data_IF_059817894983
#
_entry.id   IF_059817894983
#
_cell.length_a   1.000
_cell.length_b   1.000
_cell.length_c   1.000
_cell.angle_alpha   90.00
_cell.angle_beta   90.00
_cell.angle_gamma   90.00
#
_symmetry.space_group_name_H-M   'P 1'
#
loop_
_entity.id
_entity.type
_entity.pdbx_description
1 polymer ?
#
# COMPACT_ATOMS: atom_id res chain seq x y z
N UNK A 1 -6.00 17.23 6.30
CA UNK A 1 -5.85 16.23 5.15
C UNK A 1 -6.35 14.81 5.52
N UNK A 2 -7.15 14.19 4.73
CA UNK A 2 -7.71 12.76 4.22
C UNK A 2 -6.96 11.55 3.74
N UNK A 3 -6.29 10.56 4.41
CA UNK A 3 -5.19 9.22 3.68
C UNK A 3 -6.63 8.56 3.41
N UNK A 4 -6.74 7.37 2.83
CA UNK A 4 -7.25 5.97 2.66
C UNK A 4 -6.00 5.20 2.83
N UNK A 5 -6.19 3.93 3.52
CA UNK A 5 -5.61 2.91 3.23
C UNK A 5 -6.22 2.00 3.04
N UNK A 6 -5.62 0.89 2.51
CA UNK A 6 -6.52 -0.21 2.12
C UNK A 6 -6.11 -1.40 2.47
N UNK A 7 -5.53 -1.26 3.72
CA UNK A 7 -5.23 -2.13 4.94
C UNK A 7 -4.31 -1.28 5.86
N UNK A 8 -4.88 -1.34 7.36
CA UNK A 8 -3.84 -0.64 8.40
C UNK A 8 -2.16 -0.71 8.07
N UNK A 9 -1.29 -0.34 8.38
CA UNK A 9 0.23 -0.52 8.82
C UNK A 9 0.10 -1.02 10.46
N UNK A 10 1.80 -1.27 10.42
CA UNK A 10 2.26 -1.34 12.06
C UNK A 10 1.94 -0.30 12.52
N UNK A 11 2.04 -0.43 13.96
CA UNK A 11 1.25 0.81 15.02
C UNK A 11 2.53 2.19 14.98
N UNK A 12 3.26 1.59 14.77
CA UNK A 12 4.55 3.31 14.50
C UNK A 12 4.16 4.02 13.70
N UNK A 13 3.51 3.41 11.94
CA UNK A 13 3.63 3.85 10.77
C UNK A 13 2.23 4.76 10.98
N UNK A 14 1.52 4.29 11.87
CA UNK A 14 0.02 4.94 11.93
C UNK A 14 0.26 5.52 13.07
N UNK A 15 0.97 5.62 14.26
CA UNK A 15 1.52 7.15 14.89
C UNK A 15 2.11 8.19 13.95
N UNK A 16 2.46 7.87 13.03
CA UNK A 16 3.24 9.11 12.24
C UNK A 16 2.53 9.53 11.65
N UNK A 17 1.15 9.08 11.49
CA UNK A 17 -0.13 10.09 10.93
C UNK A 17 -0.75 10.60 11.66
N UNK A 18 -0.74 10.36 13.62
CA UNK A 18 -1.34 10.82 14.57
C UNK A 18 -0.86 12.73 13.96
N UNK A 19 -2.24 13.42 14.75
CA UNK A 19 -2.33 14.79 14.32
C UNK A 19 -2.00 15.45 13.28
N UNK A 20 -1.54 14.81 11.90
CA UNK A 20 -1.12 15.10 10.78
C UNK A 20 -2.00 14.82 9.64
N UNK A 21 -3.07 13.42 9.55
CA UNK A 21 -4.23 12.99 8.41
C UNK A 21 -5.23 13.15 9.17
N UNK A 22 -6.53 12.65 9.07
CA UNK A 22 -7.39 11.99 8.85
C UNK A 22 -7.15 10.53 8.05
N UNK A 23 -7.36 9.30 8.97
CA UNK A 23 -6.63 8.14 8.39
C UNK A 23 -8.08 7.47 8.62
N UNK A 24 -8.45 7.04 7.11
CA UNK A 24 -9.58 6.08 7.03
C UNK A 24 -8.96 4.67 6.55
N UNK A 25 -9.04 3.62 7.32
CA UNK A 25 -8.47 2.41 6.94
C UNK A 25 -9.80 1.41 6.37
N UNK A 26 -9.52 1.13 4.75
CA UNK A 26 -10.71 0.23 4.52
C UNK A 26 -10.90 -0.73 5.27
N UNK A 27 -12.30 -1.72 5.25
CA UNK A 27 -12.59 -2.92 6.09
C UNK A 27 -12.28 -4.36 5.33
N UNK A 28 -11.97 -4.25 4.27
CA UNK A 28 -11.42 -5.12 3.33
C UNK A 28 -10.53 -4.65 2.10
N UNK A 29 -10.54 -5.40 1.10
CA UNK A 29 -9.38 -4.53 -0.20
C UNK A 29 -10.19 -4.61 -1.52
N UNK A 30 -11.50 -4.83 -1.28
CA UNK A 30 -12.23 -4.44 -2.41
C UNK A 30 -12.40 -2.99 -2.40
N UNK A 31 -11.70 -2.45 -3.83
CA UNK A 31 -11.76 -1.01 -4.03
C UNK A 31 -13.39 -0.39 -3.87
N UNK A 32 -14.63 -1.02 -4.41
CA UNK A 32 -15.59 -0.49 -4.37
C UNK A 32 -16.34 0.40 -2.80
N UNK A 33 -15.72 -0.58 -1.80
CA UNK A 33 -15.78 -0.47 -0.44
C UNK A 33 -15.05 0.79 0.29
N UNK A 34 -14.33 1.52 -0.38
CA UNK A 34 -13.28 2.73 -0.10
C UNK A 34 -13.28 4.12 -1.46
N UNK A 35 -14.04 3.60 -2.51
CA UNK A 35 -14.10 4.63 -3.56
C UNK A 35 -14.98 5.52 -2.87
N UNK A 36 -15.81 5.89 -2.38
CA UNK A 36 -16.34 7.05 -1.81
C UNK A 36 -15.43 7.50 -0.81
N UNK A 37 -14.74 6.94 -0.28
CA UNK A 37 -13.57 7.66 0.82
C UNK A 37 -12.77 8.24 0.37
N UNK A 38 -12.38 7.82 -1.21
CA UNK A 38 -11.06 8.31 -2.24
C UNK A 38 -11.81 9.85 -2.87
N UNK A 39 -12.34 10.16 -3.12
CA UNK A 39 -13.40 11.19 -2.97
C UNK A 39 -12.17 12.45 -3.16
N UNK A 40 -12.39 12.51 -1.75
CA UNK A 40 -11.14 13.44 -0.37
C UNK A 40 -9.82 13.46 -0.01
N UNK A 41 -9.87 11.87 -0.82
CA UNK A 41 -8.15 11.86 -0.29
C UNK A 41 -7.15 12.36 -1.14
N UNK A 42 -6.66 12.78 0.00
CA UNK A 42 -5.28 13.66 -0.44
C UNK A 42 -3.88 12.24 -0.75
N UNK A 43 -4.33 11.55 -0.11
CA UNK A 43 -2.91 10.69 -0.48
C UNK A 43 -4.10 8.95 -0.50
N UNK A 44 -3.15 7.95 -1.01
CA UNK A 44 -3.53 6.53 -1.04
C UNK A 44 -2.70 5.94 -0.19
N UNK A 45 -2.59 5.14 0.63
CA UNK A 45 -2.07 3.97 1.36
C UNK A 45 -2.17 2.64 0.60
N UNK A 46 -1.50 1.60 0.00
CA UNK A 46 -2.03 0.60 -0.85
C UNK A 46 -1.24 -0.12 -0.12
N UNK A 47 -1.41 -1.77 0.26
CA UNK A 47 -0.77 -2.93 0.99
C UNK A 47 -0.83 -3.75 -0.56
N UNK A 48 -2.18 -4.46 -0.31
CA UNK A 48 -2.40 -5.86 -1.14
C UNK A 48 -3.53 -5.74 -2.20
N UNK A 49 -4.04 -4.42 -2.16
CA UNK A 49 -5.07 -4.18 -2.80
C UNK A 49 -5.28 -3.93 -4.33
N UNK A 50 -5.95 -4.09 -4.96
CA UNK A 50 -5.62 -3.24 -6.41
C UNK A 50 -6.27 -1.59 -6.45
N UNK A 51 -5.43 -0.95 -7.19
CA UNK A 51 -5.72 0.66 -7.70
C UNK A 51 -5.92 0.68 -8.75
N UNK A 52 -6.44 -0.02 -9.05
CA UNK A 52 -6.95 0.32 -10.79
C UNK A 52 -6.91 2.02 -11.36
N UNK A 53 -7.28 2.33 -12.79
CA UNK A 53 -7.69 3.48 -13.28
C UNK A 53 -8.67 3.86 -12.54
N UNK A 54 -9.82 3.37 -12.16
CA UNK A 54 -10.78 3.62 -12.01
C UNK A 54 -10.83 4.07 -10.61
N UNK A 55 -10.46 3.38 -10.02
CA UNK A 55 -10.11 4.21 -7.96
C UNK A 55 -9.29 5.41 -8.56
N UNK A 56 -8.14 5.69 -9.32
CA UNK A 56 -7.39 6.71 -9.29
C UNK A 56 -8.24 8.01 -10.07
N UNK A 57 -9.14 7.26 -11.24
CA UNK A 57 -9.93 8.53 -11.38
C UNK A 57 -10.96 8.89 -11.00
N UNK A 58 -11.64 8.69 -10.06
CA UNK A 58 -12.31 8.63 -9.05
C UNK A 58 -11.76 9.39 -7.64
N UNK A 59 -10.71 9.60 -7.60
CA UNK A 59 -9.67 10.45 -6.63
C UNK A 59 -9.47 12.10 -6.99
N UNK A 60 -10.24 13.11 -7.37
CA UNK A 60 -9.82 14.14 -8.01
C UNK A 60 -8.77 15.06 -6.83
N UNK A 61 -8.47 14.67 -5.87
CA UNK A 61 -7.79 15.29 -4.83
C UNK A 61 -6.72 14.51 -4.95
N UNK A 62 -6.18 13.56 -5.23
CA UNK A 62 -5.37 12.32 -5.28
C UNK A 62 -3.98 13.42 -5.03
N UNK A 63 -2.57 13.12 -4.18
CA UNK A 63 -1.59 13.66 -4.86
C UNK A 63 -0.83 12.97 -4.74
N UNK A 64 -0.94 11.59 -4.06
CA UNK A 64 0.56 10.40 -4.02
C UNK A 64 -0.57 9.03 -3.50
N UNK A 65 0.46 8.44 -4.34
CA UNK A 65 -0.23 6.94 -3.97
C UNK A 65 0.48 6.19 -3.37
N UNK A 66 0.83 5.67 -2.05
CA UNK A 66 2.26 5.23 -1.49
C UNK A 66 2.11 3.53 -1.39
N UNK A 67 3.07 2.31 -1.73
CA UNK A 67 2.51 1.22 -2.06
C UNK A 67 3.74 0.68 -0.62
N UNK A 68 3.08 0.16 0.51
CA UNK A 68 4.08 -0.71 0.92
C UNK A 68 4.22 -2.22 0.73
N UNK A 69 5.57 -1.61 -0.38
CA UNK A 69 6.25 -3.04 -1.02
C UNK A 69 7.20 -2.58 -2.05
N UNK A 70 7.76 -3.41 -2.40
CA UNK A 70 8.75 -2.97 -3.78
C UNK A 70 7.54 -3.67 -4.79
N UNK A 71 7.35 -4.35 -4.78
CA UNK A 71 6.39 -4.29 -6.30
C UNK A 71 4.92 -3.68 -6.21
N UNK A 72 4.87 -3.25 -7.42
CA UNK A 72 3.63 -2.13 -7.79
C UNK A 72 2.87 -2.62 -9.03
N UNK A 73 2.79 -4.00 -8.90
CA UNK A 73 1.90 -4.89 -9.81
C UNK A 73 -0.09 -4.29 -9.52
N UNK A 74 0.04 -4.23 -8.61
CA UNK A 74 -1.27 -3.93 -7.62
C UNK A 74 -1.68 -2.53 -8.24
N UNK A 75 -0.70 -1.50 -8.89
CA UNK A 75 -1.34 -0.01 -8.87
C UNK A 75 -1.65 0.30 -10.19
N UNK A 76 -2.17 1.21 -10.92
CA UNK A 76 -1.95 1.05 -12.11
C UNK A 76 -1.17 2.47 -12.57
N UNK A 77 -0.07 2.40 -12.53
CA UNK A 77 1.52 3.47 -12.63
C UNK A 77 1.06 4.03 -13.80
N UNK A 78 0.65 3.52 -15.05
CA UNK A 78 0.11 4.32 -16.04
C UNK A 78 -0.61 5.30 -16.03
N UNK A 79 -2.13 5.13 -15.50
CA UNK A 79 -2.80 6.33 -14.71
C UNK A 79 -2.36 7.22 -13.85
N UNK A 80 -1.72 6.03 -13.06
CA UNK A 80 -1.03 7.54 -12.14
C UNK A 80 -0.44 8.58 -12.32
N UNK A 81 0.37 8.38 -13.93
CA UNK A 81 1.72 8.92 -14.46
C UNK A 81 0.73 10.03 -15.25
N UNK A 82 -0.25 9.36 -16.05
CA UNK A 82 -0.92 10.34 -17.02
C UNK A 82 -1.61 11.58 -16.25
N UNK A 83 -2.06 11.23 -15.13
CA UNK A 83 -2.65 12.42 -14.07
C UNK A 83 -1.60 13.22 -13.11
N UNK A 84 -0.60 12.45 -13.30
CA UNK A 84 0.68 13.48 -12.73
C UNK A 84 0.83 12.85 -11.21
N UNK A 85 0.12 12.04 -10.86
CA UNK A 85 0.48 11.43 -9.59
C UNK A 85 1.53 10.57 -9.26
N UNK A 86 2.29 10.75 -8.69
CA UNK A 86 3.52 10.04 -7.92
C UNK A 86 3.19 8.76 -7.22
N UNK A 87 4.20 7.40 -8.03
CA UNK A 87 3.94 6.06 -6.94
C UNK A 87 5.05 5.97 -6.18
N UNK A 88 4.61 6.12 -4.96
CA UNK A 88 5.69 5.37 -3.89
C UNK A 88 6.13 4.17 -3.31
N UNK A 89 7.12 3.68 -3.75
CA UNK A 89 7.59 2.13 -3.09
C UNK A 89 8.26 2.23 -2.15
N UNK A 90 8.40 1.16 -1.13
CA UNK A 90 9.59 0.94 0.05
C UNK A 90 10.57 -0.33 -0.40
N UNK A 91 11.47 0.18 -1.25
CA UNK A 91 12.75 -1.13 -1.70
C UNK A 91 13.52 -0.98 -0.69
N UNK A 92 13.85 -2.78 -0.37
CA UNK A 92 14.57 -3.19 0.68
C UNK A 92 14.12 -3.00 2.29
N UNK A 93 12.83 -2.60 1.97
CA UNK A 93 12.70 -2.61 3.31
C UNK A 93 12.25 -4.13 4.21
N UNK A 94 12.01 -5.01 3.35
CA UNK A 94 11.58 -6.48 3.81
C UNK A 94 13.01 -7.45 3.35
N UNK A 95 13.84 -6.52 2.80
CA UNK A 95 15.10 -7.75 2.42
C UNK A 95 15.67 -8.38 3.19
N UNK A 96 15.93 -8.23 4.80
CA UNK A 96 16.78 -8.75 5.62
C UNK A 96 15.74 -10.19 5.85
N UNK A 97 14.34 -10.03 6.22
CA UNK A 97 12.91 -10.94 6.61
C UNK A 97 12.71 -12.23 5.60
N UNK A 98 12.81 -11.52 4.23
CA UNK A 98 12.97 -12.45 2.98
C UNK A 98 14.41 -13.49 3.21
N UNK A 99 15.71 -12.82 3.42
CA UNK A 99 16.67 -13.41 3.06
C UNK A 99 16.97 -14.52 4.61
N UNK A 100 16.43 -14.09 5.23
CA UNK A 100 16.38 -14.76 7.06
C UNK A 100 15.24 -15.84 6.97
N UNK A 101 14.03 -15.91 6.19
CA UNK A 101 13.11 -16.55 5.89
C UNK A 101 13.35 -17.66 4.69
N UNK A 102 14.26 -17.26 3.80
CA UNK A 102 14.57 -18.36 2.61
C UNK A 102 15.70 -19.21 3.18
N UNK A 103 16.55 -18.83 3.83
CA UNK A 103 17.68 -19.47 4.57
C UNK A 103 16.64 -20.88 5.68
N UNK A 104 15.75 -20.12 6.41
CA UNK A 104 15.42 -21.15 7.05
C UNK A 104 14.61 -22.10 6.64
N UNK A 105 13.94 -21.62 5.12
CA UNK A 105 13.19 -22.23 4.58
C UNK A 105 14.58 -24.19 3.85
N UNK A 106 15.24 -23.31 3.42
CA UNK A 106 16.82 -24.34 3.07
C UNK A 106 17.07 -24.85 3.89
N UNK A 107 17.29 -24.36 5.50
CA UNK A 107 17.78 -25.15 6.25
C UNK A 107 16.65 -26.47 6.84
N UNK A 108 15.30 -25.93 6.67
CA UNK A 108 14.24 -26.78 7.01
C UNK A 108 14.33 -28.02 6.14
N UNK A 109 14.32 -27.98 5.06
CA UNK A 109 14.46 -28.59 4.13
C UNK A 109 15.31 -29.80 4.07
N UNK A 110 16.77 -29.27 4.18
CA UNK A 110 17.85 -29.88 4.12
C UNK A 110 18.35 -30.78 5.12
N UNK A 111 17.67 -30.80 6.58
CA UNK A 111 17.45 -31.60 7.92
C UNK A 111 15.93 -31.92 8.30
N UNK A 112 15.05 -32.07 7.33
CA UNK A 112 13.82 -32.69 7.20
C UNK A 112 13.13 -32.28 8.62
N UNK A 113 13.26 -31.11 9.32
CA UNK A 113 12.81 -30.02 10.11
C UNK A 113 11.18 -30.46 10.19
N UNK A 114 10.81 -30.42 9.04
CA UNK A 114 9.38 -30.69 8.73
C UNK A 114 8.53 -32.01 8.34
#
# INVERSE_FOLDING_TARGET
MKFVMTQAVCHEGMQLLDGIADVYVADNQDPNNYLDEMRDAAALIVRIAKCDANAIENSPKLKVIGRTGVGYDSVDVKKATELGIPVVITPGANNRSVAEHAAAMLFSLSKNLI
#
